data_IF_626432901693
#
_entry.id   IF_626432901693
#
_cell.length_a   1.000
_cell.length_b   1.000
_cell.length_c   1.000
_cell.angle_alpha   90.00
_cell.angle_beta   90.00
_cell.angle_gamma   90.00
#
_symmetry.space_group_name_H-M   'P 1'
#
loop_
_entity.id
_entity.type
_entity.pdbx_description
1 polymer ?
#
# COMPACT_ATOMS: atom_id res chain seq x y z
N UNK A 1 9.88 -3.75 -1.11
CA UNK A 1 10.12 -2.95 -2.48
C UNK A 1 9.39 -3.48 -3.71
N UNK A 2 8.18 -3.29 -4.26
CA UNK A 2 7.73 -3.74 -5.66
C UNK A 2 7.08 -2.42 -6.27
N UNK A 3 6.60 -2.97 -7.79
CA UNK A 3 6.34 -2.04 -8.70
C UNK A 3 4.93 -1.15 -8.38
N UNK A 4 4.36 -1.63 -7.29
CA UNK A 4 3.13 -1.00 -6.88
C UNK A 4 1.67 -1.06 -7.39
N UNK A 5 1.56 -2.04 -7.44
CA UNK A 5 0.33 -3.31 -7.97
C UNK A 5 -0.88 -2.95 -6.55
N UNK A 6 -2.22 -2.81 -6.67
CA UNK A 6 -2.80 -2.82 -5.37
C UNK A 6 -3.20 -3.28 -4.82
N UNK A 7 -2.57 -4.60 -4.29
CA UNK A 7 -2.69 -5.80 -3.68
C UNK A 7 -1.24 -5.76 -3.19
N UNK A 8 -0.33 -5.70 -3.64
CA UNK A 8 0.98 -5.66 -3.29
C UNK A 8 1.14 -4.63 -1.94
N UNK A 9 0.50 -3.75 -2.90
CA UNK A 9 0.57 -2.36 -1.96
C UNK A 9 0.02 -2.31 -0.44
N UNK A 10 -1.09 -2.85 -0.72
CA UNK A 10 -2.43 -3.56 0.48
C UNK A 10 -1.63 -4.41 1.27
N UNK A 11 -1.25 -5.45 0.89
CA UNK A 11 -0.67 -6.67 1.33
C UNK A 11 1.07 -5.50 2.23
N UNK A 12 1.63 -5.10 1.61
CA UNK A 12 2.75 -4.21 2.63
C UNK A 12 2.15 -3.66 3.72
N UNK A 13 0.80 -2.18 3.70
CA UNK A 13 0.68 -1.73 4.39
C UNK A 13 0.17 -2.63 5.22
N UNK A 14 -0.36 -3.72 5.26
CA UNK A 14 -1.32 -4.38 6.22
C UNK A 14 -0.25 -4.80 6.94
N UNK A 15 0.80 -5.32 6.38
CA UNK A 15 1.99 -5.77 7.25
C UNK A 15 2.98 -4.78 8.05
N UNK A 16 2.49 -4.02 8.25
CA UNK A 16 3.12 -2.59 8.54
C UNK A 16 4.71 -2.44 8.00
N UNK A 17 4.72 -2.31 7.07
CA UNK A 17 6.29 -2.33 6.72
C UNK A 17 6.52 -1.32 5.83
N UNK A 18 7.51 0.02 5.99
CA UNK A 18 7.69 0.35 5.24
C UNK A 18 7.66 0.02 3.41
N UNK A 19 7.10 0.43 2.47
CA UNK A 19 7.11 0.48 1.50
C UNK A 19 7.91 1.65 0.55
N UNK A 20 8.58 0.81 -0.61
CA UNK A 20 9.30 1.47 -1.43
C UNK A 20 9.03 0.91 -3.25
N UNK A 21 7.81 1.75 -3.36
CA UNK A 21 7.20 1.51 -4.97
C UNK A 21 7.88 1.99 -6.39
N UNK A 22 8.28 1.55 -6.99
CA UNK A 22 9.14 1.58 -8.10
C UNK A 22 8.57 1.36 -9.11
N UNK A 23 7.68 2.81 -9.27
CA UNK A 23 6.51 2.64 -10.33
C UNK A 23 6.77 2.48 -12.10
N UNK A 24 6.34 1.67 -13.05
CA UNK A 24 6.71 1.70 -14.51
C UNK A 24 5.09 2.09 -14.63
N UNK A 25 3.99 2.39 -14.21
CA UNK A 25 2.74 2.48 -14.64
C UNK A 25 2.00 3.62 -14.02
N UNK A 26 0.93 4.74 -14.74
CA UNK A 26 0.27 5.53 -14.02
C UNK A 26 -0.53 4.79 -12.52
N UNK A 27 -1.19 4.26 -13.17
CA UNK A 27 -2.06 3.82 -11.80
C UNK A 27 -1.33 3.00 -10.41
N UNK A 28 0.77 2.40 -10.43
CA UNK A 28 1.11 2.07 -9.37
C UNK A 28 1.83 3.11 -9.14
N UNK A 29 2.03 4.74 -9.73
CA UNK A 29 2.26 5.81 -9.34
C UNK A 29 1.48 6.76 -8.24
N UNK A 30 0.11 6.34 -8.79
CA UNK A 30 -1.09 6.81 -7.56
C UNK A 30 -1.00 6.60 -6.39
N UNK A 31 -0.82 5.05 -6.20
CA UNK A 31 -0.12 4.18 -4.61
C UNK A 31 0.98 4.90 -4.36
N UNK A 32 1.73 4.89 -5.21
CA UNK A 32 3.04 5.59 -4.53
C UNK A 32 3.38 7.08 -4.31
N UNK A 33 2.10 7.95 -4.37
CA UNK A 33 1.85 9.12 -4.37
C UNK A 33 1.06 8.95 -2.96
N UNK A 34 0.16 8.59 -2.66
CA UNK A 34 -0.47 7.45 -1.41
C UNK A 34 0.62 7.31 -0.33
N UNK A 35 1.27 6.19 -0.22
CA UNK A 35 1.77 5.65 0.44
C UNK A 35 3.20 6.86 0.80
N UNK A 36 3.77 8.00 0.20
CA UNK A 36 4.43 8.90 0.56
C UNK A 36 3.34 10.14 1.34
N UNK A 37 2.32 10.44 1.04
CA UNK A 37 1.16 11.34 1.75
C UNK A 37 1.38 10.64 3.02
N UNK A 38 1.04 9.21 3.25
CA UNK A 38 0.83 8.77 4.49
C UNK A 38 1.98 8.62 5.28
N UNK A 39 3.30 8.80 4.91
CA UNK A 39 4.74 8.80 5.73
C UNK A 39 4.89 6.94 6.02
N UNK A 40 4.25 6.09 4.85
CA UNK A 40 4.74 5.17 4.93
C UNK A 40 5.75 4.02 4.27
N UNK A 41 6.18 5.14 3.17
CA UNK A 41 7.04 4.69 2.49
C UNK A 41 7.42 5.68 1.11
N UNK A 42 8.06 5.20 0.25
CA UNK A 42 8.48 6.12 -0.81
C UNK A 42 8.51 5.64 -2.41
N UNK A 43 7.74 6.63 -3.60
CA UNK A 43 8.11 5.91 -4.69
C UNK A 43 8.96 6.55 -5.13
N UNK A 44 8.88 6.16 -6.69
CA UNK A 44 10.16 6.29 -7.75
C UNK A 44 9.47 5.79 -8.76
N UNK A 45 9.40 6.66 -10.25
CA UNK A 45 9.88 5.78 -11.46
C UNK A 45 10.44 5.03 -11.88
N UNK A 46 10.44 3.80 -12.16
CA UNK A 46 11.34 2.47 -12.10
C UNK A 46 12.75 2.86 -13.25
N UNK A 47 12.27 3.69 -14.18
CA UNK A 47 13.28 4.21 -15.14
C UNK A 47 14.09 5.60 -14.90
N UNK A 48 13.75 5.54 -13.80
CA UNK A 48 14.84 6.89 -13.29
C UNK A 48 15.46 6.57 -12.43
N UNK A 49 15.35 5.37 -11.83
CA UNK A 49 16.33 5.05 -10.24
C UNK A 49 17.85 4.03 -10.73
N UNK A 50 18.24 4.93 -9.90
CA UNK A 50 20.01 4.59 -9.90
C UNK A 50 19.85 3.66 -8.45
N UNK A 51 21.35 2.97 -8.75
CA UNK A 51 21.22 2.19 -7.28
C UNK A 51 22.00 3.24 -6.22
N UNK A 52 22.40 4.50 -6.40
CA UNK A 52 22.51 5.14 -5.32
C UNK A 52 20.76 5.93 -5.06
N UNK A 53 20.37 6.07 -6.09
CA UNK A 53 18.51 6.83 -5.36
C UNK A 53 18.20 5.76 -4.78
N UNK A 54 18.26 4.31 -5.28
CA UNK A 54 17.72 3.27 -4.46
C UNK A 54 17.67 2.81 -2.91
N UNK A 55 18.63 3.00 -2.81
CA UNK A 55 20.08 3.04 -1.12
C UNK A 55 19.09 4.55 -0.63
N UNK A 56 19.78 4.95 -1.13
CA UNK A 56 18.88 6.44 -0.41
C UNK A 56 17.40 6.52 -0.21
N UNK A 57 16.70 6.07 -0.93
CA UNK A 57 15.04 5.68 -0.64
C UNK A 57 14.93 4.98 0.13
N UNK A 58 15.91 3.68 0.42
CA UNK A 58 15.81 2.44 0.99
C UNK A 58 16.19 3.29 2.63
N UNK A 59 17.44 3.73 3.22
CA UNK A 59 17.72 3.71 4.29
C UNK A 59 16.63 4.80 5.02
N UNK A 60 16.01 6.05 3.73
CA UNK A 60 14.86 6.64 4.46
C UNK A 60 13.48 6.41 4.85
N UNK A 61 12.98 5.04 3.86
CA UNK A 61 11.85 4.59 4.69
C UNK A 61 12.06 3.62 5.93
N UNK A 62 13.49 3.19 6.39
CA UNK A 62 13.61 2.36 7.39
C UNK A 62 13.85 3.49 8.59
N UNK A 63 13.93 4.94 8.54
CA UNK A 63 13.69 5.27 9.55
C UNK A 63 12.88 5.32 10.38
N UNK A 64 13.12 5.62 11.81
CA UNK A 64 12.04 5.05 13.21
C UNK A 64 10.36 5.68 12.82
N UNK A 65 10.36 6.88 12.27
CA UNK A 65 9.33 7.76 11.87
C UNK A 65 8.34 6.46 10.87
N UNK A 66 9.23 6.17 9.66
CA UNK A 66 8.11 5.43 8.76
C UNK A 66 7.67 3.99 9.33
N UNK A 67 8.87 3.59 9.80
CA UNK A 67 8.40 1.85 10.90
C UNK A 67 7.24 2.40 11.79
N UNK A 68 7.24 3.23 12.43
CA UNK A 68 6.63 3.84 13.34
C UNK A 68 4.89 3.84 12.85
N UNK A 69 5.16 5.02 11.93
CA UNK A 69 4.14 5.07 10.83
C UNK A 69 2.86 4.05 10.31
N UNK A 70 3.85 3.02 9.73
CA UNK A 70 3.66 1.35 8.81
C UNK A 70 2.82 0.82 9.99
N UNK A 71 3.73 0.84 10.58
CA UNK A 71 2.54 -0.32 12.39
C UNK A 71 1.37 0.43 12.41
N UNK A 72 1.35 1.95 13.03
CA UNK A 72 -0.24 2.80 12.99
C UNK A 72 -1.03 2.62 12.29
N UNK A 73 -0.75 2.55 10.90
CA UNK A 73 -1.58 2.47 9.69
C UNK A 73 -2.09 0.92 9.51
N UNK A 74 -1.06 -0.17 9.32
CA UNK A 74 -1.34 -1.33 9.90
C UNK A 74 -2.61 -1.56 10.96
N UNK A 75 -2.43 -1.42 12.16
CA UNK A 75 -3.76 -1.04 12.93
C UNK A 75 -4.88 -0.77 13.16
N UNK A 76 -4.86 -0.27 11.72
CA UNK A 76 -6.10 0.46 11.06
C UNK A 76 -6.82 -0.26 10.33
N UNK A 77 -5.90 -0.84 9.99
CA UNK A 77 -6.46 -1.74 8.74
C UNK A 77 -7.43 -2.81 9.01
N UNK A 78 -8.12 -3.47 8.36
CA UNK A 78 -9.26 -4.42 8.58
C UNK A 78 -8.70 -5.62 8.12
N UNK A 79 -9.17 -6.64 9.10
CA UNK A 79 -8.56 -7.53 9.28
C UNK A 79 -8.69 -8.97 8.09
N UNK A 80 -7.63 -9.66 7.69
CA UNK A 80 -7.80 -10.37 6.81
C UNK A 80 -9.15 -10.86 6.63
N UNK A 81 -9.48 -11.90 7.79
CA UNK A 81 -10.74 -12.74 8.41
C UNK A 81 -11.66 -12.01 7.74
N UNK A 82 -11.68 -10.51 7.93
CA UNK A 82 -12.56 -10.08 8.17
C UNK A 82 -13.35 -9.29 6.74
N UNK A 83 -12.00 -9.24 6.31
CA UNK A 83 -12.49 -8.67 4.60
C UNK A 83 -13.08 -9.26 3.97
N UNK A 84 -12.93 -10.80 3.94
CA UNK A 84 -13.75 -11.81 2.86
C UNK A 84 -15.36 -11.63 2.88
N UNK A 85 -15.62 -11.97 4.88
CA UNK A 85 -17.12 -11.65 4.94
C UNK A 85 -17.80 -10.42 4.62
N UNK A 86 -16.59 -9.75 4.73
CA UNK A 86 -17.60 -8.01 4.50
C UNK A 86 -18.09 -7.64 2.56
N UNK A 87 -16.59 -8.42 2.06
CA UNK A 87 -16.98 -8.36 0.73
C UNK A 87 -18.19 -9.29 0.43
N UNK A 88 -18.66 -10.21 0.89
CA UNK A 88 -20.05 -11.59 1.01
C UNK A 88 -20.90 -10.68 0.85
N UNK A 89 -20.92 -9.86 2.43
CA UNK A 89 -22.12 -9.16 2.84
C UNK A 89 -22.45 -7.96 1.94
N UNK A 90 -21.07 -7.21 1.47
CA UNK A 90 -21.83 -6.05 0.17
C UNK A 90 -22.21 -7.17 -1.09
N UNK A 91 -22.29 -7.80 -1.28
CA UNK A 91 -22.99 -8.20 -2.77
C UNK A 91 -24.07 -9.12 -2.23
N UNK A 92 -24.51 -9.78 -1.48
CA UNK A 92 -25.79 -10.25 -0.70
C UNK A 92 -26.55 -9.32 -0.79
N UNK A 93 -26.22 -8.54 0.00
CA UNK A 93 -26.85 -7.25 0.41
C UNK A 93 -27.75 -6.24 -1.15
N UNK A 94 -26.48 -6.25 -2.10
CA UNK A 94 -26.69 -5.69 -3.01
C UNK A 94 -27.93 -6.26 -3.99
N UNK A 95 -27.60 -7.49 -3.89
CA UNK A 95 -28.58 -8.38 -4.37
C UNK A 95 -30.15 -8.58 -4.04
N UNK A 96 -30.01 -8.73 -2.60
CA UNK A 96 -31.29 -8.32 -2.02
C UNK A 96 -32.00 -7.42 -2.30
N UNK A 97 -31.34 -6.31 -2.74
CA UNK A 97 -31.80 -4.85 -2.80
C UNK A 97 -32.28 -4.95 -4.15
N UNK A 98 -32.10 -5.62 -5.37
CA UNK A 98 -32.51 -5.42 -6.64
C UNK A 98 -33.73 -6.27 -6.63
N UNK A 99 -33.99 -7.56 -5.91
CA UNK A 99 -35.16 -8.12 -6.04
C UNK A 99 -36.41 -8.19 -5.30
N UNK A 100 -36.17 -6.87 -4.75
CA UNK A 100 -37.37 -6.31 -3.90
C UNK A 100 -37.83 -5.06 -4.31
#
# INVERSE_FOLDING_TARGET
MHHGGTGTTAAGLRAGVPTLILSTWGDQALWGTQVKRLKVGTARRFSNTTQGSLVADLRRILEPEYVARAREISARMTKPANSASYAADLVENFARRRVG
#
